data_IF_387813809680
#
_entry.id   IF_387813809680
#
_cell.length_a   1.000
_cell.length_b   1.000
_cell.length_c   1.000
_cell.angle_alpha   90.00
_cell.angle_beta   90.00
_cell.angle_gamma   90.00
#
_symmetry.space_group_name_H-M   'P 1'
#
loop_
_entity.id
_entity.type
_entity.pdbx_description
1 polymer ?
#
# COMPACT_ATOMS: atom_id res chain seq x y z
N UNK A 1 76.60 -13.71 -44.05
CA UNK A 1 75.13 -14.08 -44.48
C UNK A 1 74.70 -14.45 -42.45
N UNK A 2 73.66 -13.59 -42.07
CA UNK A 2 73.11 -13.65 -41.01
C UNK A 2 74.36 -12.92 -40.04
N UNK A 3 73.67 -11.59 -39.50
CA UNK A 3 72.42 -11.61 -38.54
C UNK A 3 72.51 -12.04 -36.94
N UNK A 4 72.77 -12.01 -35.73
CA UNK A 4 72.40 -10.55 -35.33
C UNK A 4 73.14 -10.36 -34.18
N UNK A 5 73.93 -9.74 -33.19
CA UNK A 5 73.30 -8.78 -32.35
C UNK A 5 72.46 -9.37 -31.08
N UNK A 6 73.55 -9.23 -29.95
CA UNK A 6 72.87 -8.06 -28.89
C UNK A 6 73.44 -8.85 -26.70
N UNK A 7 74.08 -6.78 -27.22
CA UNK A 7 75.16 -7.16 -25.88
C UNK A 7 73.80 -7.29 -24.76
N UNK A 8 74.81 -7.51 -23.57
CA UNK A 8 74.44 -8.23 -21.75
C UNK A 8 74.86 -6.65 -21.38
N UNK A 9 74.11 -5.83 -21.08
CA UNK A 9 74.32 -5.23 -19.80
C UNK A 9 73.01 -5.16 -19.13
N UNK A 10 73.25 -5.84 -17.87
CA UNK A 10 72.15 -5.57 -16.50
C UNK A 10 72.33 -4.26 -16.00
N UNK A 11 71.41 -3.43 -15.89
CA UNK A 11 71.50 -2.35 -14.56
C UNK A 11 69.89 -2.56 -13.57
N UNK A 12 70.26 -2.90 -12.84
CA UNK A 12 68.91 -3.15 -11.26
C UNK A 12 68.81 -1.10 -11.34
N UNK A 13 67.20 -0.49 -11.37
CA UNK A 13 66.78 0.26 -10.96
C UNK A 13 65.36 -0.32 -10.41
N UNK A 14 66.11 -0.18 -8.85
CA UNK A 14 64.85 -0.32 -8.23
C UNK A 14 64.18 1.07 -7.82
N UNK A 15 62.84 0.95 -8.22
CA UNK A 15 61.96 2.27 -7.92
C UNK A 15 60.46 1.58 -7.63
N UNK A 16 60.63 1.36 -6.29
CA UNK A 16 59.30 0.69 -5.17
C UNK A 16 58.26 2.21 -5.99
N UNK A 17 57.15 2.04 -6.13
CA UNK A 17 56.58 2.84 -6.43
C UNK A 17 55.22 2.08 -5.70
N UNK A 18 54.92 2.58 -4.70
CA UNK A 18 53.72 2.33 -3.74
C UNK A 18 52.81 3.59 -4.10
N UNK A 19 52.00 3.05 -5.45
CA UNK A 19 51.14 4.01 -5.87
C UNK A 19 49.74 3.35 -4.85
N UNK A 20 49.44 4.14 -3.94
CA UNK A 20 48.44 3.61 -2.87
C UNK A 20 47.05 4.24 -3.66
N UNK A 21 46.62 3.21 -4.84
CA UNK A 21 45.20 3.67 -4.80
C UNK A 21 44.56 3.27 -3.97
N UNK A 22 43.80 4.91 -3.18
CA UNK A 22 42.92 5.08 -2.45
C UNK A 22 41.04 4.43 -2.76
N UNK A 23 41.30 3.17 -2.05
CA UNK A 23 40.07 2.64 -2.23
C UNK A 23 38.86 3.23 -1.45
N UNK A 24 38.41 4.37 -2.50
CA UNK A 24 37.06 4.96 -2.31
C UNK A 24 36.00 4.14 -1.91
N UNK A 25 35.72 2.93 -1.43
CA UNK A 25 34.76 2.31 -1.54
C UNK A 25 33.61 2.96 -0.98
N UNK A 26 33.19 3.92 -2.20
CA UNK A 26 31.74 4.78 -1.82
C UNK A 26 30.83 3.59 -1.77
N UNK A 27 30.18 3.98 -0.53
CA UNK A 27 29.23 2.98 0.28
C UNK A 27 27.91 3.38 -0.77
N UNK A 28 27.82 2.85 -1.69
CA UNK A 28 25.97 3.06 -2.26
C UNK A 28 24.86 2.25 -1.11
N UNK A 29 24.62 3.81 -0.73
CA UNK A 29 23.02 3.52 0.00
C UNK A 29 22.40 3.06 -1.18
N UNK A 30 22.04 1.40 -1.20
CA UNK A 30 20.71 1.01 -1.49
C UNK A 30 19.73 1.84 -1.63
N UNK A 31 18.87 2.24 -2.63
CA UNK A 31 17.84 3.02 -2.43
C UNK A 31 16.83 2.46 -1.27
N UNK A 32 17.06 2.74 -0.37
CA UNK A 32 16.05 2.26 0.70
C UNK A 32 14.61 2.32 -0.08
N UNK A 33 13.61 1.60 0.05
CA UNK A 33 12.61 1.12 -0.53
C UNK A 33 11.77 2.13 -0.09
N UNK A 34 11.02 3.62 0.04
CA UNK A 34 10.18 4.54 0.66
C UNK A 34 10.04 3.95 1.57
N UNK A 35 9.43 4.33 2.43
CA UNK A 35 8.09 4.30 4.24
C UNK A 35 7.09 4.16 3.28
N UNK A 36 6.76 3.87 2.06
CA UNK A 36 5.29 4.03 1.31
C UNK A 36 4.30 3.21 2.15
N UNK A 37 3.51 3.84 1.85
CA UNK A 37 2.31 3.93 2.81
C UNK A 37 1.01 3.09 1.31
N UNK A 38 -0.10 2.75 1.47
CA UNK A 38 -1.08 2.96 0.72
C UNK A 38 -2.22 3.64 1.59
N UNK A 39 -3.57 4.08 1.35
CA UNK A 39 -4.13 4.67 2.11
C UNK A 39 -5.36 4.12 1.43
N UNK A 40 -6.34 3.66 2.48
CA UNK A 40 -7.73 3.16 2.72
C UNK A 40 -8.80 4.43 3.64
N UNK A 41 -9.67 4.79 2.30
CA UNK A 41 -10.50 5.74 2.30
C UNK A 41 -11.54 5.07 2.35
N UNK A 42 -12.59 5.38 3.23
CA UNK A 42 -14.15 5.01 3.72
C UNK A 42 -14.99 6.70 3.87
N UNK A 43 -14.58 7.38 3.30
CA UNK A 43 -15.14 8.58 3.86
C UNK A 43 -15.66 9.39 2.65
N UNK A 44 -15.41 9.04 1.70
CA UNK A 44 -15.82 9.86 0.48
C UNK A 44 -16.95 9.71 -0.44
N UNK A 45 -18.09 10.32 -0.69
CA UNK A 45 -19.37 9.44 -0.74
C UNK A 45 -18.91 9.56 -2.34
N UNK A 46 -19.77 7.97 -3.00
CA UNK A 46 -20.03 8.23 -3.89
C UNK A 46 -21.37 8.79 -4.86
N UNK A 47 -21.14 8.96 -6.33
CA UNK A 47 -22.32 9.72 -6.78
C UNK A 47 -23.47 8.47 -6.52
N UNK A 48 -24.44 9.18 -6.00
CA UNK A 48 -25.69 8.07 -6.14
C UNK A 48 -26.26 7.21 -6.78
N UNK A 49 -26.49 7.63 -8.25
CA UNK A 49 -26.16 6.60 -9.49
C UNK A 49 -25.51 5.57 -9.78
N UNK A 50 -23.94 5.19 -8.68
CA UNK A 50 -23.50 3.89 -8.81
C UNK A 50 -23.55 3.18 -7.68
N UNK A 51 -24.81 3.48 -7.32
CA UNK A 51 -25.08 2.64 -5.67
C UNK A 51 -24.16 2.12 -4.82
N UNK A 52 -23.15 2.64 -5.29
CA UNK A 52 -22.14 2.90 -3.62
C UNK A 52 -22.22 3.85 -2.75
N UNK A 53 -22.60 3.31 -1.31
CA UNK A 53 -22.71 3.68 -0.33
C UNK A 53 -21.60 4.37 0.91
N UNK A 54 -21.63 4.92 1.77
CA UNK A 54 -20.11 4.84 2.20
C UNK A 54 -20.37 3.80 3.40
N UNK A 55 -19.12 3.49 4.17
CA UNK A 55 -18.89 2.32 5.02
C UNK A 55 -18.28 2.83 6.34
N UNK A 56 -18.03 2.27 6.97
CA UNK A 56 -17.33 2.66 8.72
C UNK A 56 -16.38 1.01 9.06
N UNK A 57 -15.09 1.60 9.15
CA UNK A 57 -14.35 0.39 9.48
C UNK A 57 -14.44 0.23 11.14
N UNK A 58 -14.61 -0.65 11.53
CA UNK A 58 -14.60 -1.20 12.75
C UNK A 58 -13.89 -1.99 13.68
N UNK A 59 -13.49 -2.95 12.43
CA UNK A 59 -11.83 -3.53 12.74
C UNK A 59 -11.23 -3.47 11.47
N UNK A 60 -9.73 -3.65 12.03
CA UNK A 60 -8.67 -4.28 11.26
C UNK A 60 -8.01 -5.37 11.76
N UNK A 61 -7.35 -6.14 10.78
CA UNK A 61 -6.98 -7.42 11.07
C UNK A 61 -7.74 -8.28 12.24
N UNK A 62 -8.98 -8.50 12.39
CA UNK A 62 -10.13 -9.04 13.44
C UNK A 62 -10.10 -7.97 14.95
N UNK A 63 -9.09 -6.83 14.82
CA UNK A 63 -9.14 -5.73 15.83
C UNK A 63 -9.57 -4.93 16.31
N UNK A 64 -10.72 -4.24 17.13
CA UNK A 64 -11.62 -3.09 17.01
C UNK A 64 -10.43 -2.25 16.89
N UNK A 65 -10.96 -1.21 15.97
CA UNK A 65 -10.77 0.16 15.88
C UNK A 65 -11.58 1.47 16.09
N UNK A 66 -10.87 2.26 16.10
CA UNK A 66 -11.47 3.66 16.29
C UNK A 66 -11.52 4.28 14.75
N UNK A 67 -12.62 4.50 14.43
CA UNK A 67 -13.31 4.49 13.41
C UNK A 67 -12.46 5.87 12.76
N UNK A 68 -11.70 5.99 11.58
CA UNK A 68 -11.38 7.33 10.79
C UNK A 68 -11.18 7.21 9.45
N UNK A 69 -11.53 8.46 8.90
CA UNK A 69 -11.79 8.58 7.49
C UNK A 69 -10.66 8.00 6.59
N UNK A 70 -9.64 7.88 7.22
CA UNK A 70 -8.38 7.21 6.10
C UNK A 70 -7.65 6.12 6.78
N UNK A 71 -6.97 5.05 6.55
CA UNK A 71 -6.23 4.52 6.87
C UNK A 71 -5.16 4.50 6.30
N UNK A 72 -3.75 4.74 6.83
CA UNK A 72 -2.57 4.60 6.23
C UNK A 72 -1.73 3.20 6.97
N UNK A 73 -1.45 2.88 5.70
CA UNK A 73 -1.17 1.57 5.81
C UNK A 73 0.43 0.50 5.14
N UNK A 74 0.99 0.20 5.47
CA UNK A 74 2.14 -0.32 4.68
C UNK A 74 1.66 -1.33 4.01
N UNK A 75 2.16 -1.39 2.42
CA UNK A 75 1.90 -2.66 1.60
C UNK A 75 1.97 -3.74 2.46
N UNK A 76 0.89 -4.50 1.61
CA UNK A 76 -0.04 -5.89 2.05
C UNK A 76 -1.20 -6.24 2.46
N UNK A 77 -1.88 -7.55 2.79
CA UNK A 77 -2.67 -8.12 2.85
C UNK A 77 -3.77 -7.32 4.09
N UNK A 78 -4.72 -7.07 4.25
CA UNK A 78 -5.49 -6.83 5.12
C UNK A 78 -6.70 -6.93 5.07
N UNK A 79 -7.50 -7.14 6.18
CA UNK A 79 -8.49 -8.12 6.58
C UNK A 79 -9.99 -6.57 7.04
N UNK A 80 -10.63 -6.20 6.83
CA UNK A 80 -11.54 -5.43 6.90
C UNK A 80 -12.56 -5.82 7.22
N UNK A 81 -13.48 -5.14 8.73
CA UNK A 81 -14.78 -5.43 8.79
C UNK A 81 -15.65 -3.81 9.11
N UNK A 82 -16.09 -3.77 7.84
CA UNK A 82 -17.17 -2.73 7.63
C UNK A 82 -18.45 -2.51 8.41
N UNK A 83 -19.02 -1.78 8.51
CA UNK A 83 -20.86 -1.25 8.29
C UNK A 83 -21.25 -0.40 7.44
N UNK A 84 -21.89 -0.80 6.52
CA UNK A 84 -22.61 0.18 5.69
C UNK A 84 -23.48 0.86 6.15
N UNK A 85 -23.20 2.37 5.35
CA UNK A 85 -23.88 3.62 5.64
C UNK A 85 -25.50 4.00 4.54
N UNK A 86 -26.02 2.70 4.11
CA UNK A 86 -27.24 2.93 2.88
C UNK A 86 -28.37 3.20 3.18
N UNK A 87 -28.57 4.85 2.82
CA UNK A 87 -29.45 5.76 3.05
C UNK A 87 -30.52 5.59 2.48
N UNK A 88 -30.65 4.44 0.75
CA UNK A 88 -31.32 4.36 0.39
C UNK A 88 -32.54 4.42 0.57
N UNK A 89 -34.18 5.24 0.10
CA UNK A 89 -35.11 4.96 0.51
C UNK A 89 -35.63 3.47 -0.10
N UNK A 90 -35.22 2.78 -1.21
CA UNK A 90 -35.79 1.08 -1.47
C UNK A 90 -34.76 0.97 -0.58
N UNK A 91 -34.20 0.61 0.28
CA UNK A 91 -33.78 -0.09 1.26
C UNK A 91 -34.98 -0.99 2.04
N UNK A 92 -35.52 -2.19 2.29
CA UNK A 92 -36.42 -2.16 3.25
C UNK A 92 -36.11 -3.67 3.92
N UNK A 93 -34.83 -3.43 4.60
CA UNK A 93 -34.10 -4.79 5.51
C UNK A 93 -34.49 -3.84 6.32
N UNK A 94 -34.71 -4.86 7.69
CA UNK A 94 -34.31 -4.48 9.14
C UNK A 94 -33.25 -3.93 9.62
N UNK A 95 -33.18 -3.01 10.75
CA UNK A 95 -31.61 -2.84 11.55
C UNK A 95 -30.96 -4.29 12.13
N UNK A 96 -31.52 -5.20 12.77
CA UNK A 96 -30.87 -6.42 13.23
C UNK A 96 -30.19 -7.39 11.91
N UNK A 97 -30.77 -6.64 10.57
CA UNK A 97 -30.31 -7.74 9.47
C UNK A 97 -28.83 -6.67 8.55
N UNK A 98 -28.65 -5.48 9.36
CA UNK A 98 -27.52 -4.35 8.82
C UNK A 98 -26.67 -4.79 9.81
N UNK A 99 -25.87 -6.19 9.63
CA UNK A 99 -24.62 -6.66 10.08
C UNK A 99 -23.71 -6.38 9.26
N UNK A 100 -22.10 -5.99 10.16
CA UNK A 100 -20.84 -6.38 9.47
C UNK A 100 -20.35 -7.07 8.68
N UNK A 101 -20.04 -6.53 7.27
CA UNK A 101 -19.40 -7.39 6.68
C UNK A 101 -17.64 -7.38 6.39
N UNK A 102 -17.14 -8.86 6.22
CA UNK A 102 -15.39 -8.95 6.59
C UNK A 102 -15.06 -8.93 4.86
N UNK A 103 -14.13 -8.02 4.55
CA UNK A 103 -13.59 -8.05 3.26
C UNK A 103 -11.98 -7.53 3.17
N UNK A 104 -11.52 -8.43 2.25
CA UNK A 104 -9.82 -8.44 2.34
C UNK A 104 -9.35 -7.73 1.15
N UNK A 105 -8.21 -6.58 1.41
CA UNK A 105 -7.84 -5.55 0.43
C UNK A 105 -6.02 -5.82 0.44
N UNK A 106 -5.19 -6.04 -0.85
CA UNK A 106 -4.25 -5.69 -0.87
C UNK A 106 -3.75 -4.54 -1.00
N UNK A 107 -3.48 -3.76 -0.15
CA UNK A 107 -3.07 -2.55 -0.05
C UNK A 107 -1.60 -2.14 -0.59
N UNK A 108 -1.43 -2.06 -2.21
CA UNK A 108 0.02 -1.42 -2.69
C UNK A 108 0.36 -0.06 -2.25
N UNK A 109 1.72 0.13 -2.63
CA UNK A 109 2.66 1.49 -1.88
C UNK A 109 1.94 2.33 -3.35
N UNK A 110 2.06 3.75 -2.59
CA UNK A 110 1.56 5.02 -3.57
C UNK A 110 0.09 5.02 -3.88
N UNK A 111 -0.49 4.07 -3.37
CA UNK A 111 -2.25 4.00 -3.81
C UNK A 111 -3.35 4.28 -3.07
N UNK A 112 -4.48 5.13 -3.06
CA UNK A 112 -5.27 5.02 -2.45
C UNK A 112 -6.84 4.38 -3.43
N UNK A 113 -7.19 3.76 -2.41
CA UNK A 113 -8.08 2.84 -2.56
C UNK A 113 -9.69 3.41 -1.75
N UNK A 114 -10.49 3.81 -2.27
CA UNK A 114 -11.70 4.50 -1.40
C UNK A 114 -12.77 2.67 -1.59
N UNK A 115 -13.27 2.62 -0.49
CA UNK A 115 -13.91 1.64 -0.12
C UNK A 115 -15.35 1.69 0.18
N UNK A 116 -16.31 1.05 -0.32
CA UNK A 116 -17.72 1.62 0.11
C UNK A 116 -18.66 -0.38 -0.07
N UNK A 117 -19.81 0.44 0.50
CA UNK A 117 -21.04 -0.52 0.08
C UNK A 117 -21.76 -0.64 -1.10
N UNK A 118 -21.47 -1.82 -2.21
CA UNK A 118 -22.20 -1.59 -3.20
C UNK A 118 -23.75 -2.37 -2.81
N UNK A 119 -24.66 -1.65 -3.21
CA UNK A 119 -26.15 -2.04 -2.77
C UNK A 119 -26.83 -2.39 -4.18
N UNK A 120 -27.28 -3.82 -4.12
CA UNK A 120 -27.68 -4.76 -4.72
C UNK A 120 -29.39 -3.96 -5.17
N UNK A 121 -29.79 -3.59 -6.02
CA UNK A 121 -30.90 -3.32 -6.72
C UNK A 121 -31.51 -3.94 -7.59
N UNK A 122 -31.21 -4.93 -7.71
CA UNK A 122 -31.71 -6.30 -8.72
C UNK A 122 -33.26 -6.91 -8.56
N UNK A 123 -33.18 -7.02 -7.03
CA UNK A 123 -34.20 -7.22 -6.68
C UNK A 123 -34.71 -6.81 -5.13
N UNK A 124 -36.02 -6.82 -4.63
CA UNK A 124 -36.29 -6.29 -3.51
C UNK A 124 -35.65 -7.39 -2.20
N UNK A 125 -34.64 -6.99 -1.63
CA UNK A 125 -34.44 -7.57 -0.34
C UNK A 125 -35.26 -7.08 0.64
N UNK A 126 -35.50 -7.60 1.88
CA UNK A 126 -36.39 -7.63 2.90
C UNK A 126 -36.23 -8.29 4.31
N UNK A 127 -36.46 -7.81 5.30
CA UNK A 127 -36.73 -8.56 6.69
C UNK A 127 -35.25 -8.82 7.09
N UNK A 128 -35.10 -10.07 6.86
CA UNK A 128 -33.28 -10.54 7.54
C UNK A 128 -32.42 -10.71 6.81
N UNK A 129 -32.97 -10.35 5.19
CA UNK A 129 -31.83 -10.79 4.35
C UNK A 129 -30.52 -9.78 4.58
N UNK A 130 -29.51 -10.17 4.60
CA UNK A 130 -28.38 -9.83 4.72
C UNK A 130 -27.45 -9.78 3.18
N UNK A 131 -27.85 -10.28 2.09
CA UNK A 131 -27.46 -10.06 0.67
C UNK A 131 -28.11 -8.99 -0.04
N UNK A 132 -28.57 -7.90 0.51
CA UNK A 132 -28.69 -6.90 -0.35
C UNK A 132 -27.63 -5.90 -0.62
N UNK A 133 -25.91 -6.40 -0.04
CA UNK A 133 -25.16 -5.22 -0.25
C UNK A 133 -23.83 -6.35 -0.25
N UNK A 134 -22.82 -5.48 -0.59
CA UNK A 134 -21.58 -6.08 -0.91
C UNK A 134 -19.89 -4.93 -0.32
N UNK A 135 -19.52 -5.09 0.80
CA UNK A 135 -18.05 -4.50 0.32
C UNK A 135 -17.22 -4.57 -0.51
N UNK A 136 -16.71 -3.08 -1.00
CA UNK A 136 -15.79 -3.14 -2.41
C UNK A 136 -14.66 -1.72 -2.47
N UNK A 137 -14.04 -2.00 -2.97
CA UNK A 137 -13.36 -0.75 -3.85
C UNK A 137 -14.04 0.02 -4.92
N UNK A 138 -14.61 0.58 -4.96
CA UNK A 138 -15.51 1.40 -5.83
C UNK A 138 -14.38 2.45 -6.62
N UNK A 139 -13.12 3.02 -6.30
CA UNK A 139 -12.62 3.62 -7.08
C UNK A 139 -10.79 3.77 -6.42
N UNK A 140 -9.79 3.65 -7.32
CA UNK A 140 -9.05 3.43 -7.11
C UNK A 140 -8.02 4.69 -7.88
N UNK A 141 -6.87 5.08 -7.03
CA UNK A 141 -5.70 6.21 -7.71
C UNK A 141 -4.64 6.18 -7.47
N UNK A 142 -3.70 6.86 -7.96
CA UNK A 142 -2.28 7.21 -7.45
C UNK A 142 -2.38 8.60 -6.08
N UNK A 143 -1.65 7.92 -5.26
CA UNK A 143 -1.57 8.59 -4.20
C UNK A 143 -0.54 9.01 -3.37
N UNK A 144 0.49 9.80 -3.27
CA UNK A 144 1.37 9.92 -2.81
C UNK A 144 1.78 9.83 -1.41
N UNK A 145 2.23 9.15 -0.89
CA UNK A 145 2.09 8.16 1.05
C UNK A 145 3.88 7.69 1.46
N UNK A 146 3.80 8.62 2.11
CA UNK A 146 5.33 8.19 2.84
C UNK A 146 4.96 8.11 5.05
N UNK A 147 5.19 7.22 5.96
CA UNK A 147 5.34 6.98 6.88
C UNK A 147 6.49 7.78 7.22
N UNK A 148 5.89 8.74 8.31
CA UNK A 148 6.80 9.86 9.22
C UNK A 148 7.84 8.75 10.23
N UNK A 149 8.63 8.72 10.03
CA UNK A 149 9.46 8.31 10.81
C UNK A 149 9.84 8.79 12.03
N UNK A 150 9.07 8.58 13.11
CA UNK A 150 9.45 9.83 14.34
C UNK A 150 10.28 9.14 14.86
N UNK A 151 11.80 10.46 15.05
CA UNK A 151 13.01 10.09 15.56
C UNK A 151 13.14 10.34 16.73
N UNK A 152 12.33 9.03 17.70
CA UNK A 152 12.45 8.90 19.00
C UNK A 152 12.14 7.58 19.34
N UNK A 153 13.71 7.30 19.77
CA UNK A 153 14.09 6.66 21.44
C UNK A 153 15.66 6.62 21.07
N UNK A 154 16.34 7.56 21.75
CA UNK A 154 17.79 7.31 22.27
C UNK A 154 17.67 6.87 23.84
#
# INVERSE_FOLDING_TARGET
>A
MKEGLFSFTRLRISAALIGASALLSGCAASPEDPLGCGTVSGYLQPDASTHWYRVVVTHLNGQAVVSKPNYQLAPGEYEFTVAELIDDPSLSVTLAARTPKVFKLNVESHQRYHIGALFHTDKRYMGKDTGYWEPGVWQQEEHECQFELSPETK
#
